data_IF_228888927860
#
_entry.id   IF_228888927860
#
_cell.length_a   1.000
_cell.length_b   1.000
_cell.length_c   1.000
_cell.angle_alpha   90.00
_cell.angle_beta   90.00
_cell.angle_gamma   90.00
#
_symmetry.space_group_name_H-M   'P 1'
#
loop_
_entity.id
_entity.type
_entity.pdbx_description
1 polymer ?
#
# COMPACT_ATOMS: atom_id res chain seq x y z
N UNK A 1 33.14 21.20 -2.87
CA UNK A 1 33.05 22.49 -1.33
C UNK A 1 33.28 23.97 -1.84
N UNK A 2 33.86 23.90 -2.79
CA UNK A 2 33.65 25.58 -3.12
C UNK A 2 32.76 26.53 -3.61
N UNK A 3 31.98 25.86 -4.26
CA UNK A 3 30.37 26.42 -4.81
C UNK A 3 29.50 26.42 -3.97
N UNK A 4 29.67 26.08 -2.65
CA UNK A 4 28.78 26.32 -1.91
C UNK A 4 28.52 27.67 -1.24
N UNK A 5 30.01 28.07 -1.40
CA UNK A 5 30.15 29.32 -0.28
C UNK A 5 29.81 30.28 -1.26
N UNK A 6 29.45 30.43 -2.39
CA UNK A 6 29.29 32.24 -3.27
C UNK A 6 27.78 32.28 -3.03
N UNK A 7 26.52 31.31 -3.10
CA UNK A 7 25.34 31.05 -3.10
C UNK A 7 24.91 31.64 -1.54
N UNK A 8 25.53 31.05 -1.14
CA UNK A 8 25.17 30.60 0.32
C UNK A 8 25.52 32.65 1.30
N UNK A 9 26.57 32.85 0.95
CA UNK A 9 27.47 34.17 1.25
C UNK A 9 26.07 35.11 0.28
N UNK A 10 25.66 35.81 -0.23
CA UNK A 10 25.33 36.27 -1.34
C UNK A 10 23.53 36.43 -0.86
N UNK A 11 23.28 35.53 -0.22
CA UNK A 11 21.81 34.83 0.21
C UNK A 11 21.82 36.07 1.27
N UNK A 12 22.84 35.26 2.36
CA UNK A 12 23.09 35.25 3.69
C UNK A 12 23.25 37.54 4.09
N UNK A 13 23.91 38.09 3.29
CA UNK A 13 24.19 39.40 3.09
C UNK A 13 23.09 40.24 2.94
N UNK A 14 22.33 39.07 1.77
CA UNK A 14 20.65 40.28 1.36
C UNK A 14 19.79 39.66 2.59
N UNK A 15 19.78 39.22 3.36
CA UNK A 15 18.90 38.72 4.55
C UNK A 15 19.00 39.57 5.53
N UNK A 16 20.50 39.73 6.15
CA UNK A 16 21.40 40.43 6.76
C UNK A 16 20.91 41.89 7.08
N UNK A 17 21.30 42.47 5.63
CA UNK A 17 20.73 43.67 5.44
C UNK A 17 19.46 44.43 5.25
N UNK A 18 18.63 43.10 4.67
CA UNK A 18 17.02 43.81 4.82
C UNK A 18 16.65 43.14 6.25
N UNK A 19 17.21 42.35 7.19
CA UNK A 19 16.41 42.60 8.45
C UNK A 19 17.39 43.25 9.85
N UNK A 20 18.29 43.52 9.20
CA UNK A 20 19.24 44.65 10.33
C UNK A 20 18.18 46.70 10.08
N UNK A 21 17.95 46.43 8.59
CA UNK A 21 16.33 47.49 9.06
C UNK A 21 15.21 47.46 9.84
N UNK A 22 14.96 46.50 9.47
CA UNK A 22 13.96 45.98 10.21
C UNK A 22 13.72 46.02 11.87
N UNK A 23 15.19 45.34 12.43
CA UNK A 23 15.49 45.15 13.69
C UNK A 23 16.32 46.90 13.82
N UNK A 24 16.54 47.50 13.86
CA UNK A 24 17.01 49.00 13.74
C UNK A 24 15.38 49.79 14.25
N UNK A 25 14.62 49.52 13.23
CA UNK A 25 12.69 49.84 12.99
C UNK A 25 12.35 49.56 14.55
N UNK A 26 12.33 48.11 14.81
CA UNK A 26 11.48 47.84 16.02
C UNK A 26 12.48 48.35 17.24
N UNK A 27 13.58 47.94 17.60
CA UNK A 27 14.30 48.87 18.24
C UNK A 27 14.43 50.45 18.96
N UNK A 28 13.63 51.16 17.59
CA UNK A 28 13.45 52.34 18.39
C UNK A 28 12.01 52.68 18.85
N UNK A 29 11.12 51.18 18.97
CA UNK A 29 9.87 51.16 19.52
C UNK A 29 9.92 51.00 20.52
N UNK A 30 10.99 49.94 20.94
CA UNK A 30 10.66 49.43 22.52
C UNK A 30 12.00 49.80 23.07
N UNK A 31 11.57 51.24 23.90
CA UNK A 31 12.87 51.55 25.25
C UNK A 31 13.17 50.72 26.74
N UNK A 32 12.73 49.34 26.52
CA UNK A 32 13.13 48.44 27.47
C UNK A 32 13.73 47.22 26.99
N UNK A 33 14.62 48.15 27.92
CA UNK A 33 16.40 46.76 27.68
C UNK A 33 16.02 45.69 28.47
N UNK A 34 15.28 44.79 29.45
CA UNK A 34 15.35 43.67 29.50
C UNK A 34 14.86 42.65 27.97
N UNK A 35 13.72 43.65 27.29
CA UNK A 35 12.96 42.16 25.99
C UNK A 35 13.91 42.34 25.36
N UNK A 36 15.14 43.83 24.88
CA UNK A 36 15.91 43.48 23.47
C UNK A 36 17.11 42.19 24.42
N UNK A 37 17.62 41.61 25.34
CA UNK A 37 18.39 40.71 25.71
C UNK A 37 17.70 39.13 25.33
N UNK A 38 16.19 39.22 25.21
CA UNK A 38 15.43 37.94 25.20
C UNK A 38 15.21 37.74 23.52
N UNK A 39 15.09 38.47 22.76
CA UNK A 39 14.74 38.91 21.66
C UNK A 39 16.27 38.56 20.92
N UNK A 40 17.60 38.68 21.29
CA UNK A 40 18.96 38.70 20.49
C UNK A 40 19.42 37.04 20.98
N UNK A 41 18.80 36.40 21.74
CA UNK A 41 19.05 35.58 22.94
C UNK A 41 18.56 34.64 21.72
N UNK A 42 16.99 34.92 21.50
CA UNK A 42 15.82 33.92 20.75
C UNK A 42 16.97 33.67 19.30
N UNK A 43 17.08 34.66 18.79
CA UNK A 43 17.24 34.62 17.34
C UNK A 43 18.74 34.29 16.72
N UNK A 44 19.45 34.22 17.88
CA UNK A 44 21.04 33.02 17.48
C UNK A 44 20.68 31.97 17.85
N UNK A 45 19.64 31.23 18.75
CA UNK A 45 19.38 29.79 18.46
C UNK A 45 18.68 29.94 17.31
N UNK A 46 17.78 30.39 16.29
CA UNK A 46 16.84 29.94 15.27
C UNK A 46 18.28 30.20 14.48
N UNK A 47 19.06 30.86 13.67
CA UNK A 47 19.83 31.29 12.90
C UNK A 47 20.91 29.51 13.00
N UNK A 48 21.18 29.59 13.95
CA UNK A 48 22.07 27.76 14.79
C UNK A 48 21.29 26.94 14.16
N UNK A 49 20.31 26.54 14.11
CA UNK A 49 19.09 25.95 13.93
C UNK A 49 19.10 25.68 12.50
N UNK A 50 18.80 26.53 11.35
CA UNK A 50 19.17 26.76 9.68
C UNK A 50 20.32 26.10 9.60
N UNK A 51 21.92 26.84 10.29
CA UNK A 51 22.81 26.51 9.24
C UNK A 51 22.91 25.05 10.14
N UNK A 52 22.85 23.87 10.78
CA UNK A 52 22.88 22.76 10.93
C UNK A 52 22.35 21.78 10.43
N UNK A 53 20.50 22.41 9.32
CA UNK A 53 19.85 21.90 8.57
C UNK A 53 20.40 22.39 7.09
N UNK A 54 21.02 23.33 7.10
CA UNK A 54 21.64 23.45 5.45
C UNK A 54 22.88 22.72 5.73
N UNK A 55 23.30 22.29 6.43
CA UNK A 55 24.91 21.20 6.09
C UNK A 55 24.16 19.52 5.61
N UNK A 56 23.26 19.29 6.25
CA UNK A 56 22.72 17.98 6.23
C UNK A 56 22.10 17.73 5.19
N UNK A 57 21.82 18.59 4.00
CA UNK A 57 21.20 18.24 2.47
C UNK A 57 22.27 18.35 1.51
N UNK A 58 23.27 18.30 2.10
CA UNK A 58 24.18 18.63 0.49
C UNK A 58 25.39 17.16 0.61
N UNK A 59 24.97 16.16 1.02
CA UNK A 59 26.03 14.75 0.20
C UNK A 59 25.07 13.51 -0.59
N UNK A 60 24.45 14.09 -1.79
CA UNK A 60 24.57 13.00 -2.70
C UNK A 60 24.43 13.38 -3.89
N UNK A 61 25.38 13.55 -4.71
CA UNK A 61 25.99 13.62 -5.77
C UNK A 61 26.53 12.63 -6.53
N UNK A 62 25.68 11.40 -7.00
CA UNK A 62 26.12 9.98 -7.82
C UNK A 62 24.87 9.56 -8.32
N UNK A 63 24.29 10.43 -9.04
CA UNK A 63 23.54 10.54 -10.19
C UNK A 63 23.06 8.85 -10.98
N UNK A 64 24.25 8.14 -10.80
CA UNK A 64 24.25 6.68 -12.09
C UNK A 64 24.30 5.67 -11.12
N UNK A 65 24.72 5.59 -9.96
CA UNK A 65 25.03 4.04 -9.84
C UNK A 65 24.04 4.03 -8.43
N UNK A 66 23.24 4.90 -7.75
CA UNK A 66 22.27 4.64 -6.98
C UNK A 66 20.65 4.12 -7.60
N UNK A 67 20.89 4.31 -8.21
CA UNK A 67 19.38 3.72 -9.50
C UNK A 67 19.31 2.08 -9.45
N UNK A 68 20.44 1.62 -10.51
CA UNK A 68 20.96 0.13 -10.36
C UNK A 68 20.58 -0.54 -9.01
N UNK A 69 21.52 0.12 -8.29
CA UNK A 69 21.59 -0.29 -6.56
C UNK A 69 20.21 -0.57 -5.95
N UNK A 70 18.88 0.45 -6.36
CA UNK A 70 17.48 0.04 -5.67
C UNK A 70 16.68 -1.06 -6.35
N UNK A 71 17.06 -0.93 -8.13
CA UNK A 71 16.07 -1.50 -8.63
C UNK A 71 16.28 -2.86 -8.45
N UNK A 72 17.91 -3.46 -8.47
CA UNK A 72 18.13 -5.27 -8.33
C UNK A 72 17.62 -5.40 -7.43
N UNK A 73 17.51 -4.75 -5.72
CA UNK A 73 17.04 -5.57 -4.84
C UNK A 73 15.57 -5.64 -4.21
N UNK A 74 14.49 -5.46 -5.12
CA UNK A 74 13.13 -5.53 -5.05
C UNK A 74 13.29 -6.59 -5.76
N UNK A 75 14.09 -7.25 -6.66
CA UNK A 75 13.93 -8.92 -7.34
C UNK A 75 15.11 -9.52 -5.78
N UNK A 76 15.85 -9.07 -5.19
CA UNK A 76 16.41 -10.13 -3.76
C UNK A 76 15.40 -10.19 -2.76
N UNK A 77 14.87 -8.95 -2.85
CA UNK A 77 13.84 -9.25 -1.63
C UNK A 77 12.68 -9.92 -2.13
N UNK A 78 12.08 -10.02 -3.21
CA UNK A 78 11.00 -10.61 -3.70
C UNK A 78 11.29 -12.93 -4.18
N UNK A 79 12.36 -12.32 -5.08
CA UNK A 79 13.25 -13.71 -5.27
C UNK A 79 14.25 -14.45 -4.13
N UNK A 80 14.62 -13.57 -3.36
CA UNK A 80 15.26 -14.35 -2.00
C UNK A 80 14.09 -14.63 -1.44
N UNK A 81 12.71 -13.81 -0.83
CA UNK A 81 11.92 -14.33 0.13
C UNK A 81 11.47 -15.52 -0.85
N UNK A 82 10.95 -15.89 -1.67
CA UNK A 82 10.45 -17.09 -2.34
C UNK A 82 11.31 -18.13 -3.88
N UNK A 83 12.66 -17.88 -3.20
CA UNK A 83 13.26 -18.67 -4.12
C UNK A 83 13.08 -19.21 -5.92
N UNK A 84 13.26 -20.64 -6.37
CA UNK A 84 13.06 -20.78 -7.04
C UNK A 84 12.37 -22.45 -6.92
N UNK A 85 10.98 -22.10 -7.30
CA UNK A 85 9.94 -23.37 -7.11
C UNK A 85 9.64 -23.59 -6.05
N UNK A 86 8.83 -22.17 -5.23
CA UNK A 86 8.95 -22.85 -4.10
C UNK A 86 6.84 -22.65 -4.20
N UNK A 87 6.48 -23.61 -3.22
CA UNK A 87 4.84 -23.98 -2.56
C UNK A 87 4.88 -23.37 -1.34
N UNK A 88 3.83 -22.13 -1.62
CA UNK A 88 3.30 -21.35 -0.30
C UNK A 88 2.25 -22.05 0.00
N UNK A 89 1.78 -22.60 0.89
CA UNK A 89 0.74 -23.46 1.99
C UNK A 89 0.16 -22.14 3.00
N UNK A 90 0.85 -21.40 3.37
CA UNK A 90 0.02 -20.42 3.90
C UNK A 90 0.17 -19.01 3.69
N UNK A 91 -1.40 -18.42 3.27
CA UNK A 91 -1.87 -17.65 2.56
C UNK A 91 -2.43 -16.67 3.28
N UNK A 92 -2.81 -15.48 3.42
CA UNK A 92 -4.32 -14.26 3.77
C UNK A 92 -5.49 -14.84 3.52
N UNK A 93 -6.09 -14.70 4.74
CA UNK A 93 -7.63 -14.68 4.57
C UNK A 93 -8.50 -14.59 3.39
N UNK A 94 -7.47 -13.19 2.56
CA UNK A 94 -8.29 -12.49 1.70
C UNK A 94 -8.61 -13.73 0.40
N UNK A 95 -6.91 -14.59 0.10
CA UNK A 95 -7.10 -15.45 -1.00
C UNK A 95 -7.76 -16.53 -0.44
N UNK A 96 -8.30 -16.89 0.48
CA UNK A 96 -9.08 -17.98 1.13
C UNK A 96 -10.66 -17.43 0.46
N UNK A 97 -11.43 -16.62 0.54
CA UNK A 97 -12.42 -15.75 -0.19
C UNK A 97 -12.26 -15.95 -1.64
N UNK A 98 -11.44 -16.00 -2.04
CA UNK A 98 -10.97 -16.29 -3.79
C UNK A 98 -10.75 -17.44 -4.07
N UNK A 99 -10.98 -18.39 -3.53
CA UNK A 99 -10.94 -19.97 -3.51
C UNK A 99 -9.53 -20.60 -3.69
N UNK A 100 -8.63 -20.11 -3.43
CA UNK A 100 -7.34 -20.64 -3.64
C UNK A 100 -6.83 -21.56 -1.81
N UNK A 101 -6.30 -22.48 -2.51
CA UNK A 101 -5.59 -23.08 -0.90
C UNK A 101 -4.13 -23.06 -0.69
N UNK A 102 -3.39 -22.74 -1.75
CA UNK A 102 -1.68 -22.21 -1.98
C UNK A 102 -1.68 -21.58 -3.33
N UNK A 103 -0.20 -21.69 -3.34
CA UNK A 103 0.28 -21.26 -4.79
C UNK A 103 1.38 -21.39 -4.80
N UNK A 104 2.06 -22.00 -6.17
CA UNK A 104 3.32 -22.22 -6.17
C UNK A 104 4.03 -20.94 -7.29
N UNK A 105 5.31 -20.56 -6.94
CA UNK A 105 6.23 -19.87 -7.87
C UNK A 105 7.20 -20.65 -8.35
N UNK A 106 6.90 -20.43 -9.51
CA UNK A 106 7.97 -21.51 -10.93
C UNK A 106 7.95 -20.62 -11.76
N UNK A 107 9.41 -20.32 -12.29
CA UNK A 107 9.75 -19.83 -14.11
C UNK A 107 8.82 -18.70 -13.75
N UNK A 108 9.00 -17.30 -12.85
CA UNK A 108 8.57 -16.02 -12.93
C UNK A 108 6.75 -16.44 -13.16
N UNK A 109 6.03 -17.55 -12.57
CA UNK A 109 4.69 -17.28 -13.06
C UNK A 109 3.73 -18.04 -11.33
N UNK A 110 3.02 -17.55 -11.64
CA UNK A 110 1.95 -17.83 -9.61
C UNK A 110 0.90 -18.83 -10.45
N UNK A 111 1.26 -19.72 -10.07
CA UNK A 111 -0.08 -20.99 -10.12
C UNK A 111 -0.70 -21.36 -8.76
N UNK A 112 -2.32 -20.97 -8.76
CA UNK A 112 -2.99 -21.44 -7.80
C UNK A 112 -3.30 -22.65 -8.15
N UNK A 113 -3.52 -23.49 -6.43
CA UNK A 113 -4.30 -24.41 -6.29
C UNK A 113 -5.33 -23.78 -5.71
N UNK A 114 -6.38 -24.37 -6.29
CA UNK A 114 -7.75 -23.72 -5.88
C UNK A 114 -8.36 -24.67 -5.30
N UNK A 115 -9.93 -24.87 -4.21
CA UNK A 115 -10.70 -25.36 -3.94
C UNK A 115 -12.25 -24.87 -4.15
N UNK A 116 -11.65 -23.84 -4.92
CA UNK A 116 -13.23 -23.76 -5.62
C UNK A 116 -13.34 -22.30 -6.68
N UNK A 117 -14.46 -21.63 -7.25
CA UNK A 117 -15.07 -20.91 -8.06
C UNK A 117 -14.61 -19.77 -6.78
N UNK A 118 -14.44 -18.61 -6.78
CA UNK A 118 -15.04 -17.48 -6.22
C UNK A 118 -16.19 -16.30 -6.82
N UNK A 119 -17.19 -16.10 -5.78
CA UNK A 119 -18.24 -15.14 -5.92
C UNK A 119 -18.00 -14.21 -5.21
N UNK A 120 -17.68 -12.92 -6.02
CA UNK A 120 -17.20 -11.55 -5.21
C UNK A 120 -17.90 -11.08 -6.06
N UNK A 121 -18.66 -9.41 -5.50
CA UNK A 121 -18.63 -8.36 -6.26
C UNK A 121 -19.91 -8.36 -7.84
N UNK A 122 -20.47 -9.42 -7.59
CA UNK A 122 -21.22 -9.83 -8.70
C UNK A 122 -20.66 -10.83 -10.44
N UNK A 123 -19.29 -11.00 -9.35
CA UNK A 123 -18.19 -11.43 -10.33
C UNK A 123 -18.16 -13.00 -10.05
N UNK A 124 -17.96 -14.09 -10.97
CA UNK A 124 -17.31 -15.30 -11.10
C UNK A 124 -16.02 -15.40 -11.35
N UNK A 125 -15.51 -16.48 -10.79
CA UNK A 125 -14.18 -16.72 -11.90
C UNK A 125 -13.37 -17.82 -10.62
N UNK A 126 -12.11 -18.16 -11.13
CA UNK A 126 -11.07 -19.13 -10.88
C UNK A 126 -9.93 -18.36 -10.78
N UNK A 127 -9.37 -18.12 -9.80
CA UNK A 127 -8.14 -17.81 -9.42
C UNK A 127 -6.84 -19.14 -10.51
N UNK A 128 -7.05 -20.10 -10.41
CA UNK A 128 -6.23 -20.95 -11.47
C UNK A 128 -6.26 -20.34 -12.61
N UNK A 129 -6.82 -20.16 -12.85
CA UNK A 129 -7.32 -19.63 -14.68
C UNK A 129 -6.75 -18.80 -15.16
N UNK A 130 -6.01 -17.43 -14.22
CA UNK A 130 -5.63 -16.29 -14.16
C UNK A 130 -3.74 -16.51 -14.58
N UNK A 131 -3.35 -16.24 -15.47
CA UNK A 131 -2.00 -16.06 -15.65
C UNK A 131 -1.20 -15.03 -15.14
N UNK A 132 -0.70 -14.82 -13.63
CA UNK A 132 -0.04 -13.92 -12.99
C UNK A 132 1.07 -14.05 -13.05
N UNK A 133 1.88 -13.35 -13.77
CA UNK A 133 3.62 -13.33 -13.75
C UNK A 133 4.33 -12.08 -13.09
N UNK A 134 5.23 -13.15 -12.58
CA UNK A 134 6.26 -12.34 -11.56
C UNK A 134 7.37 -12.02 -12.23
N UNK A 135 7.80 -11.00 -12.94
CA UNK A 135 8.85 -10.51 -13.79
C UNK A 135 10.02 -8.75 -12.91
N UNK A 136 10.55 -9.09 -12.98
CA UNK A 136 11.88 -8.35 -11.82
C UNK A 136 11.22 -7.32 -10.95
N UNK A 137 10.70 -6.43 -11.07
CA UNK A 137 9.75 -5.68 -9.79
C UNK A 137 8.30 -5.18 -10.23
N UNK A 138 7.78 -6.30 -10.88
CA UNK A 138 6.23 -6.25 -11.38
C UNK A 138 5.65 -7.74 -11.39
N UNK A 139 4.64 -7.32 -10.79
CA UNK A 139 3.36 -8.60 -11.18
C UNK A 139 2.05 -8.35 -12.26
N UNK A 140 2.11 -9.17 -12.84
CA UNK A 140 1.05 -8.56 -13.90
C UNK A 140 0.18 -10.08 -14.40
N UNK A 141 -1.00 -9.71 -15.00
CA UNK A 141 -2.54 -10.22 -15.22
C UNK A 141 -2.30 -9.54 -17.00
N UNK A 142 -1.89 -10.37 -18.06
CA UNK A 142 -2.32 -9.81 -19.25
C UNK A 142 -1.77 -8.35 -19.37
N UNK A 143 -2.86 -7.34 -19.85
CA UNK A 143 -1.83 -5.78 -20.01
C UNK A 143 -1.36 -5.35 -18.82
N UNK A 144 -2.53 -5.62 -17.69
CA UNK A 144 -2.30 -5.03 -16.58
C UNK A 144 -1.19 -5.29 -15.81
N UNK A 145 -0.55 -4.52 -14.86
CA UNK A 145 0.52 -4.59 -13.77
C UNK A 145 0.50 -4.33 -12.32
N UNK A 146 1.10 -4.32 -11.28
CA UNK A 146 1.97 -3.60 -10.50
C UNK A 146 3.02 -3.42 -10.24
N UNK A 147 3.30 -2.34 -10.36
CA UNK A 147 5.47 -2.10 -10.25
C UNK A 147 5.84 -1.23 -9.21
N UNK A 148 6.84 -1.30 -8.80
CA UNK A 148 7.65 -0.20 -8.30
C UNK A 148 8.38 0.94 -8.95
N UNK A 149 7.88 1.97 -8.99
CA UNK A 149 8.45 3.61 -9.82
C UNK A 149 9.37 4.57 -8.41
N UNK A 150 10.21 4.27 -8.09
CA UNK A 150 11.34 4.72 -7.40
C UNK A 150 10.78 5.50 -6.12
N UNK A 151 9.70 5.50 -5.78
CA UNK A 151 9.06 5.55 -4.39
C UNK A 151 7.78 5.18 -4.00
N UNK A 152 6.92 4.88 -5.60
CA UNK A 152 5.54 4.42 -5.24
C UNK A 152 5.11 3.32 -6.07
N UNK A 153 4.62 2.51 -5.64
CA UNK A 153 3.25 1.77 -6.10
C UNK A 153 2.33 1.87 -6.83
N UNK A 154 2.51 1.63 -8.44
CA UNK A 154 1.89 1.74 -9.45
C UNK A 154 0.81 0.34 -10.03
N UNK A 155 -0.51 0.84 -10.22
CA UNK A 155 -0.83 -0.37 -10.62
C UNK A 155 -0.82 0.58 -12.34
N UNK A 156 -0.17 -0.32 -13.48
CA UNK A 156 -0.66 0.54 -14.98
C UNK A 156 -2.26 -0.40 -15.45
N UNK A 157 -3.00 0.11 -16.36
CA UNK A 157 -3.60 -0.89 -16.62
C UNK A 157 -3.86 0.08 -18.06
N UNK A 158 -4.93 -0.85 -19.18
CA UNK A 158 -4.85 -0.39 -21.02
C UNK A 158 -4.64 1.13 -20.94
N UNK A 159 -5.33 2.01 -19.91
CA UNK A 159 -5.76 3.32 -20.20
C UNK A 159 -5.73 4.31 -19.09
N UNK A 160 -5.09 3.63 -18.07
CA UNK A 160 -4.97 4.15 -16.76
C UNK A 160 -3.64 3.87 -15.74
N UNK A 161 -3.32 5.37 -15.32
CA UNK A 161 -1.92 4.76 -14.89
C UNK A 161 -2.24 5.22 -13.13
N UNK A 162 -2.44 4.26 -11.83
CA UNK A 162 -3.10 4.53 -11.09
C UNK A 162 -1.57 4.41 -9.90
N UNK A 163 -1.39 5.31 -8.67
CA UNK A 163 -0.45 5.24 -8.31
C UNK A 163 -1.18 5.19 -6.64
N UNK A 164 -0.61 3.55 -6.11
CA UNK A 164 -1.29 3.16 -4.87
C UNK A 164 -0.78 4.14 -4.16
N UNK A 165 -1.54 4.98 -3.47
CA UNK A 165 -1.69 5.99 -2.30
C UNK A 165 -2.60 6.23 -2.03
N UNK A 166 -3.17 7.20 -0.63
CA UNK A 166 -4.86 7.44 0.27
C UNK A 166 -5.55 7.97 -0.72
N UNK A 167 -5.17 8.41 -2.07
CA UNK A 167 -6.46 8.78 -2.69
C UNK A 167 -6.83 8.15 -4.06
N UNK A 168 -6.21 6.69 -3.76
CA UNK A 168 -6.72 5.79 -4.78
C UNK A 168 -8.13 5.54 -4.50
N UNK A 169 -9.02 5.76 -5.96
CA UNK A 169 -10.52 4.80 -5.38
C UNK A 169 -10.54 3.85 -5.81
N UNK A 170 -10.92 3.06 -4.96
CA UNK A 170 -10.87 1.54 -4.82
C UNK A 170 -12.13 0.53 -5.82
N UNK A 171 -13.25 1.53 -5.46
CA UNK A 171 -14.24 1.62 -6.70
C UNK A 171 -14.48 1.76 -8.35
N UNK A 172 -13.16 1.79 -8.51
CA UNK A 172 -13.08 2.22 -9.59
C UNK A 172 -12.10 1.21 -10.44
N UNK A 173 -11.14 0.74 -9.55
CA UNK A 173 -10.67 -0.87 -10.18
C UNK A 173 -11.56 -2.06 -10.68
N UNK A 174 -11.27 -2.46 -11.59
CA UNK A 174 -12.21 -3.72 -11.81
C UNK A 174 -11.64 -5.19 -11.01
N UNK A 175 -11.80 -5.98 -11.67
CA UNK A 175 -11.66 -7.03 -10.86
C UNK A 175 -10.34 -7.68 -10.61
N UNK A 176 -9.62 -8.10 -11.85
CA UNK A 176 -8.45 -8.22 -12.21
C UNK A 176 -7.60 -7.24 -11.23
N UNK A 177 -7.46 -5.90 -11.95
CA UNK A 177 -6.81 -5.06 -10.77
C UNK A 177 -6.75 -5.20 -9.64
N UNK A 178 -8.13 -5.55 -9.02
CA UNK A 178 -8.29 -5.30 -7.06
C UNK A 178 -7.17 -6.71 -7.31
N UNK A 179 -7.95 -7.99 -8.39
CA UNK A 179 -6.48 -9.08 -7.73
C UNK A 179 -5.20 -9.25 -7.79
N UNK A 180 -5.00 -7.94 -8.78
CA UNK A 180 -2.89 -8.00 -9.17
C UNK A 180 -2.87 -7.05 -7.60
N UNK A 181 -3.58 -6.55 -7.13
CA UNK A 181 -3.20 -5.87 -6.23
C UNK A 181 -3.67 -6.22 -4.53
N UNK A 182 -3.89 -7.59 -4.72
CA UNK A 182 -4.11 -8.72 -3.46
C UNK A 182 -2.68 -9.47 -3.93
N UNK A 183 -3.11 -9.83 -5.00
CA UNK A 183 -1.55 -10.67 -5.05
C UNK A 183 0.05 -9.68 -4.88
N UNK A 184 0.03 -8.82 -5.38
CA UNK A 184 0.67 -7.81 -4.98
C UNK A 184 0.89 -7.93 -3.44
N UNK A 185 0.55 -7.98 -2.55
CA UNK A 185 0.27 -7.58 -1.11
C UNK A 185 0.58 -8.52 -0.39
N UNK A 186 0.26 -9.81 -0.92
CA UNK A 186 0.25 -11.24 -0.36
C UNK A 186 2.14 -11.86 -0.78
N UNK A 187 2.45 -11.08 -1.97
CA UNK A 187 3.79 -11.61 -2.00
C UNK A 187 4.99 -10.91 -0.91
N UNK A 188 4.36 -9.67 -0.53
CA UNK A 188 4.81 -8.22 0.25
C UNK A 188 4.68 -8.27 1.33
N UNK A 189 3.61 -8.81 1.58
CA UNK A 189 3.28 -8.72 3.29
C UNK A 189 4.28 -9.77 4.23
N UNK A 190 4.04 -9.45 5.55
CA UNK A 190 4.63 -10.65 6.28
C UNK A 190 4.21 -11.83 6.72
N UNK A 191 4.05 -12.48 7.39
CA UNK A 191 3.38 -13.72 7.60
C UNK A 191 2.48 -13.55 8.73
N UNK A 192 2.72 -12.69 9.17
CA UNK A 192 1.29 -12.24 9.89
C UNK A 192 0.22 -12.32 9.50
N UNK A 193 -0.66 -13.12 9.46
CA UNK A 193 -2.46 -13.37 9.12
C UNK A 193 -2.43 -14.12 8.25
N UNK A 194 -1.63 -14.56 7.46
CA UNK A 194 -2.03 -16.16 7.07
C UNK A 194 -2.02 -17.24 7.69
N UNK A 195 -2.53 -18.06 6.88
CA UNK A 195 -2.48 -19.40 7.36
C UNK A 195 -2.88 -20.37 6.41
N UNK A 196 -2.76 -21.52 6.81
CA UNK A 196 -3.02 -22.68 6.00
C UNK A 196 -4.22 -23.62 6.09
N UNK A 197 -4.50 -23.74 4.66
CA UNK A 197 -5.92 -23.95 3.98
C UNK A 197 -6.66 -25.17 5.30
N UNK A 198 -6.20 -26.05 5.57
CA UNK A 198 -6.65 -26.95 6.71
C UNK A 198 -7.01 -26.33 7.72
N UNK A 199 -6.03 -25.85 8.33
CA UNK A 199 -6.13 -25.05 9.88
C UNK A 199 -7.60 -23.57 9.46
N UNK A 200 -7.65 -23.30 8.44
CA UNK A 200 -8.81 -22.26 8.22
C UNK A 200 -9.71 -22.89 7.90
N UNK A 201 -9.96 -23.91 7.26
CA UNK A 201 -10.81 -24.91 7.04
C UNK A 201 -11.57 -25.52 8.17
N UNK A 202 -10.75 -25.86 9.08
CA UNK A 202 -10.65 -26.56 10.39
C UNK A 202 -11.51 -25.48 11.32
N UNK A 203 -11.29 -24.36 11.67
CA UNK A 203 -11.95 -23.30 12.29
C UNK A 203 -13.19 -23.10 11.86
N UNK A 204 -13.67 -23.07 10.34
CA UNK A 204 -15.07 -22.78 10.10
C UNK A 204 -15.65 -24.26 10.48
N UNK A 205 -15.12 -25.41 10.16
CA UNK A 205 -16.31 -26.72 9.70
C UNK A 205 -17.11 -26.76 11.80
N UNK A 206 -16.08 -26.64 12.31
CA UNK A 206 -16.07 -27.08 14.10
C UNK A 206 -17.12 -26.08 13.85
N UNK A 207 -18.12 -25.12 13.40
CA UNK A 207 -19.28 -24.20 13.74
C UNK A 207 -20.74 -24.99 13.59
N UNK A 208 -20.59 -26.31 13.10
CA UNK A 208 -21.73 -27.06 12.82
C UNK A 208 -23.15 -26.16 12.56
N UNK A 209 -23.13 -26.86 11.20
CA UNK A 209 -24.28 -26.97 10.21
C UNK A 209 -24.84 -25.92 9.50
N UNK A 210 -24.14 -24.98 8.87
CA UNK A 210 -24.24 -23.96 7.82
C UNK A 210 -23.79 -24.13 6.82
N UNK A 211 -24.31 -24.08 5.50
CA UNK A 211 -23.57 -23.63 4.30
C UNK A 211 -22.34 -24.16 3.76
N UNK A 212 -22.24 -24.81 3.26
CA UNK A 212 -20.61 -25.09 2.36
C UNK A 212 -20.50 -23.83 1.82
N UNK A 213 -19.17 -23.19 2.80
CA UNK A 213 -18.67 -21.88 2.26
C UNK A 213 -17.85 -21.83 1.04
N UNK A 214 -17.61 -23.21 0.44
CA UNK A 214 -17.51 -23.67 -0.91
C UNK A 214 -18.20 -23.09 -1.55
N UNK A 215 -19.37 -22.91 -1.77
CA UNK A 215 -20.45 -22.13 -2.43
C UNK A 215 -20.94 -20.78 -2.43
N UNK A 216 -19.96 -19.78 -1.32
CA UNK A 216 -20.64 -18.60 -0.61
C UNK A 216 -20.59 -17.65 -1.60
N UNK A 217 -21.49 -16.43 -1.83
CA UNK A 217 -21.10 -15.32 -2.37
C UNK A 217 -20.30 -14.38 -1.39
N UNK A 218 -19.55 -13.96 -1.75
CA UNK A 218 -18.98 -12.65 -0.82
C UNK A 218 -19.46 -11.07 -1.59
N UNK A 219 -19.79 -10.17 -0.30
CA UNK A 219 -19.57 -8.79 -0.72
C UNK A 219 -18.18 -8.24 0.12
N UNK A 220 -17.58 -7.65 -0.73
CA UNK A 220 -16.48 -6.55 -0.16
C UNK A 220 -16.50 -5.69 -0.23
N UNK A 221 -15.69 -4.91 0.44
CA UNK A 221 -15.70 -3.25 0.57
C UNK A 221 -14.06 -2.93 0.61
N UNK A 222 -13.30 -1.73 0.49
CA UNK A 222 -11.85 -1.33 0.11
C UNK A 222 -11.97 0.12 0.43
N UNK A 223 -10.88 0.14 1.29
CA UNK A 223 -10.25 1.82 1.61
C UNK A 223 -9.31 1.44 2.46
N UNK A 224 -8.16 2.80 2.38
CA UNK A 224 -7.63 3.31 3.10
C UNK A 224 -7.70 3.42 5.05
N UNK A 225 -8.92 3.62 5.30
CA UNK A 225 -9.14 3.65 6.72
C UNK A 225 -10.67 2.48 6.50
N UNK A 226 -11.01 2.02 8.01
CA UNK A 226 -11.73 0.93 7.95
C UNK A 226 -13.03 1.84 7.74
N UNK A 227 -13.04 2.91 7.94
CA UNK A 227 -14.31 3.59 7.63
C UNK A 227 -14.90 3.81 5.98
N UNK A 228 -13.47 3.89 5.45
CA UNK A 228 -13.62 4.16 4.00
C UNK A 228 -14.19 2.39 3.25
N UNK A 229 -13.24 1.67 4.01
CA UNK A 229 -13.65 0.29 3.60
C UNK A 229 -15.57 -0.04 3.87
N UNK A 230 -15.97 0.52 5.19
CA UNK A 230 -16.96 0.25 5.21
C UNK A 230 -17.96 0.51 4.35
N UNK A 231 -17.68 2.00 4.04
CA UNK A 231 -18.62 2.94 3.48
C UNK A 231 -18.84 2.20 1.85
N UNK A 232 -17.55 1.61 1.40
CA UNK A 232 -17.54 0.92 0.20
C UNK A 232 -18.40 -0.10 0.00
N UNK A 233 -17.97 -1.24 1.13
CA UNK A 233 -18.68 -2.71 1.42
C UNK A 233 -20.33 -2.09 1.37
N UNK A 234 -20.59 -1.28 2.28
CA UNK A 234 -22.17 -0.90 1.92
C UNK A 234 -22.41 -0.38 0.27
N UNK A 235 -22.16 0.87 0.08
CA UNK A 235 -22.49 0.69 -1.12
C UNK A 235 -22.58 -0.64 -2.43
N UNK A 236 -21.12 -1.33 -2.04
CA UNK A 236 -21.26 -2.88 -2.68
C UNK A 236 -22.49 -3.47 -2.43
N UNK A 237 -22.91 -3.44 -1.34
CA UNK A 237 -23.86 -4.22 -0.70
C UNK A 237 -25.53 -3.86 -1.51
N UNK A 238 -25.48 -2.53 -1.63
CA UNK A 238 -26.76 -1.80 -1.78
C UNK A 238 -26.89 -1.79 -3.54
N UNK A 239 -25.70 -1.81 -4.72
CA UNK A 239 -25.63 -1.90 -5.54
C UNK A 239 -25.42 -3.10 -6.24
N UNK A 240 -24.59 -4.46 -5.55
CA UNK A 240 -24.41 -5.25 -6.15
C UNK A 240 -25.76 -6.39 -5.65
N UNK A 241 -26.32 -6.70 -6.49
CA UNK A 241 -27.47 -7.83 -6.99
C UNK A 241 -26.95 -9.07 -6.26
N UNK A 242 -27.04 -9.43 -4.87
CA UNK A 242 -26.78 -11.00 -5.02
C UNK A 242 -27.58 -11.57 -5.82
N UNK A 243 -26.80 -12.71 -6.69
CA UNK A 243 -27.14 -13.16 -7.74
C UNK A 243 -28.49 -14.22 -7.90
N UNK A 244 -29.04 -13.03 -8.96
CA UNK A 244 -30.40 -13.85 -9.54
C UNK A 244 -31.47 -12.42 -8.41
N UNK A 245 -31.43 -11.61 -7.67
CA UNK A 245 -31.91 -10.97 -7.12
C UNK A 245 -33.14 -11.66 -5.57
N UNK A 246 -32.31 -13.14 -5.44
CA UNK A 246 -32.73 -13.71 -4.50
C UNK A 246 -32.66 -12.97 -2.93
N UNK A 247 -33.43 -13.17 -1.95
CA UNK A 247 -33.56 -12.65 -0.59
C UNK A 247 -32.09 -13.54 -0.25
N UNK A 248 -30.74 -13.00 0.01
CA UNK A 248 -29.85 -13.61 0.40
C UNK A 248 -29.61 -12.86 1.66
N UNK A 249 -29.11 -14.20 2.72
CA UNK A 249 -29.12 -14.23 4.02
C UNK A 249 -27.75 -14.10 4.22
N UNK A 250 -27.39 -13.17 5.16
CA UNK A 250 -26.15 -12.81 5.17
C UNK A 250 -25.51 -14.09 6.34
N UNK A 251 -24.30 -14.69 5.95
CA UNK A 251 -23.40 -15.61 6.95
C UNK A 251 -22.56 -14.88 7.79
N UNK A 252 -23.09 -14.86 9.19
CA UNK A 252 -21.88 -14.70 10.09
C UNK A 252 -21.90 -13.06 10.28
N UNK A 253 -21.31 -12.15 10.71
CA UNK A 253 -20.78 -10.92 11.33
C UNK A 253 -19.81 -10.32 9.49
N UNK A 254 -19.72 -9.33 9.32
CA UNK A 254 -18.48 -8.70 8.30
C UNK A 254 -17.48 -8.77 9.36
N UNK A 255 -16.40 -8.85 8.58
CA UNK A 255 -15.19 -9.07 9.48
C UNK A 255 -14.22 -7.88 8.41
N UNK A 256 -12.82 -7.39 8.97
CA UNK A 256 -12.39 -6.48 8.96
C UNK A 256 -10.99 -6.81 8.74
N UNK A 257 -10.15 -6.82 7.70
CA UNK A 257 -8.97 -7.46 7.19
C UNK A 257 -8.22 -6.09 6.83
N UNK A 258 -7.01 -5.90 7.53
CA UNK A 258 -5.82 -4.77 7.60
C UNK A 258 -4.91 -5.63 6.67
N UNK A 259 -4.63 -4.75 5.72
CA UNK A 259 -3.43 -5.20 4.15
C UNK A 259 -2.60 -4.68 4.53
N UNK A 260 -1.00 -5.36 4.79
CA UNK A 260 0.25 -4.23 4.80
C UNK A 260 0.86 -4.61 3.58
N UNK A 261 1.44 -3.57 2.58
CA UNK A 261 2.51 -3.40 1.86
C UNK A 261 3.66 -3.25 2.42
N UNK A 262 4.53 -3.57 3.11
CA UNK A 262 5.93 -3.59 3.68
C UNK A 262 6.95 -2.72 2.49
N UNK A 263 7.17 -1.62 2.17
CA UNK A 263 7.69 -1.65 1.27
C UNK A 263 9.32 -0.89 2.06
N UNK A 264 10.49 -0.75 1.32
CA UNK A 264 11.66 -0.36 1.94
C UNK A 264 11.64 0.50 3.42
N UNK A 265 10.82 1.61 2.33
CA UNK A 265 11.28 3.46 3.14
C UNK A 265 9.56 3.55 3.00
N UNK A 266 8.37 3.07 2.78
CA UNK A 266 7.30 3.34 3.00
C UNK A 266 6.00 1.47 3.29
N UNK A 267 5.64 1.95 4.28
CA UNK A 267 4.64 0.99 4.59
C UNK A 267 3.22 1.25 4.23
N UNK A 268 2.64 0.55 3.29
CA UNK A 268 0.66 1.73 2.84
C UNK A 268 -0.09 0.37 3.37
N UNK A 269 -0.84 0.85 4.12
CA UNK A 269 -1.88 -0.28 5.14
C UNK A 269 -3.29 0.62 4.11
N UNK A 270 -3.96 -0.52 3.79
CA UNK A 270 -5.39 -0.84 3.06
C UNK A 270 -6.37 -1.81 4.37
N UNK A 271 -7.50 -1.51 4.22
CA UNK A 271 -8.50 -2.29 4.76
C UNK A 271 -9.68 -2.67 3.40
N UNK A 272 -9.86 -4.01 3.89
CA UNK A 272 -11.41 -4.92 3.07
C UNK A 272 -12.05 -5.61 4.30
N UNK A 273 -13.47 -4.69 4.29
CA UNK A 273 -14.59 -5.29 4.59
C UNK A 273 -15.16 -6.55 4.05
N UNK A 274 -15.37 -7.64 4.76
CA UNK A 274 -15.44 -8.65 3.72
C UNK A 274 -17.10 -9.37 4.77
N UNK A 275 -18.16 -9.81 3.68
CA UNK A 275 -18.71 -10.42 4.01
C UNK A 275 -19.30 -11.98 3.31
N UNK A 276 -19.39 -12.84 4.15
CA UNK A 276 -20.25 -13.84 3.32
C UNK A 276 -21.71 -13.60 3.20
N UNK A 277 -22.37 -14.02 2.06
CA UNK A 277 -23.83 -14.34 1.45
C UNK A 277 -24.02 -15.39 1.18
N UNK A 278 -24.97 -16.34 1.65
CA UNK A 278 -26.01 -17.34 0.69
C UNK A 278 -24.91 -18.61 0.76
N UNK A 279 -25.50 -19.51 0.22
CA UNK A 279 -25.00 -20.90 -0.69
C UNK A 279 -25.57 -20.81 -1.84
N UNK A 280 -24.62 -21.26 -2.44
CA UNK A 280 -25.46 -21.41 -3.85
C UNK A 280 -25.47 -23.62 -3.55
#
# INVERSE_FOLDING_TARGET
MIKCWKSTAIFAVFFLHKFSFLLHRFVMLTKNSIIMKKIKFGFFLLVLTLVIFACNRNNDETTGEKEATKVSKLKTAQTNRLGENVKVESISENLFMYGAKSYTVSNDKITFETYRDFNVDDKVGNLSTYDFKIEENKVSLGTKYITLDDKNVVLKTENNLFVIDENLNFSSLDLESRLLLIIFTELNSSEKGKDSYNNHVNRIYTGGGGCSWINTYYVTGWGYTPGAASADYNWNLSHGALPGGKSCTALGGAHMVENEIELFIVTVHWFQQNRAFCCL
#
